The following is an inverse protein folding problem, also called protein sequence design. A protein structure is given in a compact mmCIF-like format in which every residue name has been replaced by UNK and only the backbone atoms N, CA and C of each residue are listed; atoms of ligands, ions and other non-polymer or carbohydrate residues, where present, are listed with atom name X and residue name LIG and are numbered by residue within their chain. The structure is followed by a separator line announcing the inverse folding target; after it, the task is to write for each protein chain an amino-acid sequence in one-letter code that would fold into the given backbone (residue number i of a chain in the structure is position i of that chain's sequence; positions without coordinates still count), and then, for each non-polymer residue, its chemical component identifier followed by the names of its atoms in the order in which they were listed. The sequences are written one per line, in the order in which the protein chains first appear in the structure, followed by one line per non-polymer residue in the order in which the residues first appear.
data_IF_097771307941
#
_entry.id   IF_097771307941
#
_cell.length_a   1.000
_cell.length_b   1.000
_cell.length_c   1.000
_cell.angle_alpha   90.00
_cell.angle_beta   90.00
_cell.angle_gamma   90.00
#
_symmetry.space_group_name_H-M   'P 1'
#
loop_
_entity.id
_entity.type
_entity.pdbx_description
1 polymer ?
#
# COMPACT_ATOMS: atom_id res chain seq x y z
N UNK A 1 21.39 -38.26 -0.66
CA UNK A 1 20.14 -38.54 0.04
C UNK A 1 19.09 -37.12 -0.30
N UNK A 2 18.03 -37.55 -0.79
CA UNK A 2 17.04 -36.35 -1.53
C UNK A 2 16.86 -35.58 0.00
N UNK A 3 17.25 -34.66 0.08
CA UNK A 3 16.42 -33.86 1.00
C UNK A 3 14.56 -34.02 0.46
N UNK A 4 13.34 -34.50 1.18
CA UNK A 4 12.32 -34.34 1.63
C UNK A 4 11.71 -32.80 1.67
N UNK A 5 11.30 -32.41 0.04
CA UNK A 5 10.68 -30.81 0.07
C UNK A 5 9.58 -31.02 0.65
N UNK A 6 9.49 -30.34 2.04
CA UNK A 6 8.48 -30.09 2.75
C UNK A 6 7.73 -28.84 2.06
N UNK A 7 6.07 -29.01 1.49
CA UNK A 7 5.34 -28.28 0.68
C UNK A 7 4.63 -27.97 1.82
N UNK A 8 4.05 -26.65 2.24
CA UNK A 8 3.13 -25.56 3.20
C UNK A 8 2.27 -25.60 2.18
N UNK A 9 0.95 -26.11 2.70
CA UNK A 9 -0.51 -25.69 2.23
C UNK A 9 -0.92 -24.85 2.91
N UNK A 10 -1.77 -23.77 2.40
CA UNK A 10 -2.52 -23.36 2.66
C UNK A 10 -2.28 -21.34 2.64
N UNK A 11 -3.24 -20.45 2.99
CA UNK A 11 -2.75 -19.11 2.73
C UNK A 11 -2.06 -18.84 3.50
N UNK A 12 -0.56 -17.92 3.10
CA UNK A 12 0.66 -17.43 4.08
C UNK A 12 0.15 -16.11 4.64
N UNK A 13 0.51 -15.91 5.76
CA UNK A 13 0.24 -14.48 6.01
C UNK A 13 1.70 -13.78 7.22
N UNK A 14 1.80 -12.75 6.88
CA UNK A 14 3.27 -11.79 7.35
C UNK A 14 2.35 -11.22 8.65
N UNK A 15 1.13 -11.26 9.24
CA UNK A 15 0.72 -10.81 10.31
C UNK A 15 1.84 -11.24 11.82
N UNK A 16 2.01 -10.64 12.84
CA UNK A 16 3.43 -10.67 13.22
C UNK A 16 2.25 -9.73 14.59
N UNK A 17 2.52 -9.64 15.46
CA UNK A 17 1.98 -9.15 16.85
C UNK A 17 0.52 -9.12 17.32
N UNK A 18 -0.03 -7.89 18.43
CA UNK A 18 -1.17 -7.99 19.15
C UNK A 18 -2.21 -7.41 17.92
N UNK A 19 -3.12 -7.42 18.33
CA UNK A 19 -4.60 -6.54 18.20
C UNK A 19 -4.28 -5.21 19.11
N UNK A 20 -5.17 -3.99 17.87
CA UNK A 20 -5.28 -2.89 18.54
C UNK A 20 -5.92 -2.74 19.91
N UNK A 21 -6.95 -3.71 19.99
CA UNK A 21 -7.68 -3.65 21.63
C UNK A 21 -6.81 -4.06 22.18
N UNK A 22 -5.74 -5.03 22.07
CA UNK A 22 -5.06 -5.81 23.32
C UNK A 22 -4.22 -4.19 23.47
N UNK A 23 -3.64 -4.03 22.98
CA UNK A 23 -2.43 -2.69 22.69
C UNK A 23 -3.08 -1.78 23.59
N UNK A 24 -4.27 -1.24 23.12
CA UNK A 24 -5.00 0.01 24.04
C UNK A 24 -5.51 -0.35 25.16
N UNK A 25 -5.88 -1.24 25.51
CA UNK A 25 -6.96 -1.54 26.64
C UNK A 25 -5.50 -2.06 27.51
N UNK A 26 -4.68 -2.22 27.88
CA UNK A 26 -3.18 -2.46 28.45
C UNK A 26 -2.79 -0.67 29.29
N UNK A 27 -2.87 -0.06 28.47
CA UNK A 27 -2.03 1.15 28.53
C UNK A 27 -2.18 2.51 29.78
N UNK A 28 -1.95 3.18 30.33
CA UNK A 28 -2.69 3.98 30.44
C UNK A 28 -3.14 5.39 29.68
N UNK A 29 -4.31 5.89 29.57
CA UNK A 29 -4.90 6.88 28.81
C UNK A 29 -5.03 6.51 27.37
N UNK A 30 -5.45 4.52 27.60
CA UNK A 30 -5.29 4.39 25.95
C UNK A 30 -4.22 4.60 25.54
N UNK A 31 -3.18 4.75 25.65
CA UNK A 31 -1.61 4.89 25.16
C UNK A 31 -1.77 5.91 24.17
N UNK A 32 -2.49 7.08 24.39
CA UNK A 32 -2.45 8.39 23.49
C UNK A 32 -1.10 8.86 23.44
N UNK A 33 -0.73 9.18 22.40
CA UNK A 33 0.83 9.51 22.04
C UNK A 33 1.66 8.63 21.87
N UNK A 34 1.51 7.38 22.22
CA UNK A 34 2.78 6.87 21.87
C UNK A 34 2.75 6.50 20.10
N UNK A 35 3.52 6.00 19.93
CA UNK A 35 3.89 5.25 18.58
C UNK A 35 3.69 3.59 18.70
N UNK A 36 2.55 3.24 17.40
CA UNK A 36 2.33 2.09 16.81
C UNK A 36 2.96 1.89 15.55
N UNK A 37 3.44 0.44 14.86
CA UNK A 37 3.84 0.00 14.42
C UNK A 37 2.65 -1.25 13.61
N UNK A 38 2.75 -1.15 12.13
CA UNK A 38 2.63 -2.75 11.66
C UNK A 38 4.04 -3.48 11.11
N UNK A 39 3.59 -4.51 11.44
CA UNK A 39 4.88 -5.88 11.39
C UNK A 39 5.11 -5.69 9.67
N UNK A 40 3.64 -5.90 9.27
CA UNK A 40 3.61 -6.07 7.32
C UNK A 40 4.31 -5.14 6.86
N UNK A 41 4.17 -3.91 7.86
CA UNK A 41 4.88 -2.43 6.85
C UNK A 41 6.06 -2.19 7.11
N UNK A 42 7.31 -3.11 7.61
CA UNK A 42 8.34 -3.43 8.17
C UNK A 42 8.59 -3.84 7.09
N UNK A 43 8.69 -4.11 5.75
CA UNK A 43 9.17 -4.37 4.34
C UNK A 43 9.39 -3.44 3.63
N UNK A 44 9.14 -2.45 3.98
CA UNK A 44 10.01 -1.13 3.34
C UNK A 44 10.68 -0.05 4.17
N UNK A 45 11.66 0.10 3.23
CA UNK A 45 12.98 0.83 4.17
C UNK A 45 12.58 2.12 4.38
N UNK A 46 11.50 3.11 4.05
CA UNK A 46 10.80 3.98 4.38
C UNK A 46 9.97 4.05 6.11
N UNK A 47 9.96 5.05 6.71
CA UNK A 47 9.92 4.73 8.15
C UNK A 47 7.97 4.59 8.01
N UNK A 48 7.39 3.81 8.40
CA UNK A 48 5.92 3.90 8.17
C UNK A 48 5.55 3.46 9.79
N UNK A 49 4.82 4.38 10.45
CA UNK A 49 4.42 4.91 11.99
C UNK A 49 3.08 5.57 12.09
N UNK A 50 1.99 4.86 13.03
CA UNK A 50 1.49 5.32 12.89
C UNK A 50 0.89 6.25 14.70
N UNK A 51 1.21 7.28 15.20
CA UNK A 51 0.74 7.86 16.74
C UNK A 51 -0.32 7.65 17.26
N UNK A 52 -0.62 7.43 18.13
CA UNK A 52 -2.13 7.14 18.69
C UNK A 52 -2.51 9.15 19.36
N UNK A 53 -3.71 9.31 18.25
CA UNK A 53 -4.29 10.92 19.09
C UNK A 53 -5.83 10.42 19.92
N UNK A 54 -6.77 9.68 19.24
CA UNK A 54 -7.52 8.89 20.21
C UNK A 54 -8.13 8.11 20.73
N UNK A 55 -8.50 7.29 20.82
CA UNK A 55 -9.17 5.46 21.07
C UNK A 55 -11.17 5.87 21.68
N UNK A 56 -11.70 5.15 20.88
CA UNK A 56 -13.11 4.94 21.43
C UNK A 56 -13.61 3.76 21.23
N UNK A 57 -13.31 3.16 22.22
CA UNK A 57 -14.23 1.82 22.43
C UNK A 57 -15.58 1.45 21.30
N UNK A 58 -15.81 0.44 21.10
CA UNK A 58 -16.68 0.08 20.05
C UNK A 58 -17.84 -1.40 20.68
N UNK A 59 -19.01 -1.66 20.74
CA UNK A 59 -19.75 -2.18 21.63
C UNK A 59 -19.00 -4.09 20.83
N UNK A 60 -19.35 -4.93 21.51
CA UNK A 60 -19.02 -6.11 21.35
C UNK A 60 -20.08 -6.48 20.54
N UNK A 61 -20.06 -7.05 19.13
CA UNK A 61 -20.93 -7.69 18.67
C UNK A 61 -21.11 -9.30 18.71
N UNK A 62 -21.91 -10.13 19.13
CA UNK A 62 -21.23 -11.30 19.38
C UNK A 62 -21.56 -11.99 17.71
N UNK A 63 -20.34 -12.80 17.22
CA UNK A 63 -19.94 -13.66 16.35
C UNK A 63 -19.20 -12.68 16.06
N UNK A 64 -18.52 -11.48 16.28
CA UNK A 64 -17.60 -10.74 15.41
C UNK A 64 -16.34 -10.20 16.19
N UNK A 65 -14.92 -10.25 15.54
CA UNK A 65 -14.01 -10.06 16.31
C UNK A 65 -13.93 -8.58 17.02
N UNK A 66 -13.47 -8.66 18.11
CA UNK A 66 -13.38 -7.28 18.90
C UNK A 66 -13.11 -6.54 18.17
N UNK A 67 -13.01 -5.14 17.82
CA UNK A 67 -12.33 -3.93 17.16
C UNK A 67 -12.66 -2.73 17.75
N UNK A 68 -11.43 -1.89 17.37
CA UNK A 68 -12.02 -0.54 18.10
C UNK A 68 -11.43 0.35 17.08
N UNK A 69 -12.19 1.56 17.35
CA UNK A 69 -11.72 2.90 16.74
C UNK A 69 -10.30 3.57 17.33
N UNK A 70 -9.77 3.66 16.38
CA UNK A 70 -8.12 4.69 16.77
C UNK A 70 -7.45 5.49 15.74
N UNK A 71 -7.93 6.95 15.94
CA UNK A 71 -7.71 8.12 15.43
C UNK A 71 -6.24 8.02 15.90
N UNK A 72 -5.44 7.99 14.39
CA UNK A 72 -4.06 8.14 14.73
C UNK A 72 -3.87 8.94 13.80
N UNK A 73 -2.29 9.78 13.97
CA UNK A 73 -1.51 10.60 12.85
C UNK A 73 -0.88 9.27 12.06
N UNK A 74 -0.95 9.00 11.14
CA UNK A 74 -0.33 8.45 10.20
C UNK A 74 0.86 9.04 8.91
N UNK A 75 1.96 8.02 9.53
CA UNK A 75 3.53 8.26 8.33
C UNK A 75 3.56 7.04 7.67
N UNK A 76 3.37 6.90 6.28
CA UNK A 76 3.27 6.02 5.35
C UNK A 76 4.63 6.13 4.50
N UNK A 77 5.40 5.63 4.24
CA UNK A 77 6.48 5.47 3.58
C UNK A 77 7.42 6.73 3.86
N UNK A 78 7.49 7.38 5.04
CA UNK A 78 8.22 8.78 5.21
C UNK A 78 7.31 10.10 4.83
N UNK A 79 6.25 9.56 4.32
CA UNK A 79 5.33 10.44 4.09
C UNK A 79 4.13 11.11 5.42
N UNK A 80 4.24 11.86 6.27
CA UNK A 80 2.82 12.02 7.36
C UNK A 80 1.44 12.45 6.46
N UNK A 81 0.59 12.30 6.59
CA UNK A 81 -0.33 13.01 6.18
C UNK A 81 -0.99 13.95 7.17
N UNK A 82 -1.81 14.82 6.55
CA UNK A 82 -2.11 16.10 7.34
C UNK A 82 -3.43 16.12 7.78
N UNK A 83 -3.94 14.97 7.55
CA UNK A 83 -5.47 14.66 8.43
C UNK A 83 -5.01 13.85 9.05
N UNK A 84 -5.57 13.14 10.33
CA UNK A 84 -5.87 12.27 11.22
C UNK A 84 -6.49 11.24 10.33
N UNK A 85 -6.20 9.79 10.62
CA UNK A 85 -6.82 8.65 9.84
C UNK A 85 -7.10 7.66 10.69
N UNK A 86 -8.57 7.38 11.03
CA UNK A 86 -9.08 6.24 11.66
C UNK A 86 -9.23 4.91 11.00
N UNK A 87 -8.81 4.44 12.71
CA UNK A 87 -8.46 2.81 11.86
C UNK A 87 -9.50 2.11 12.63
N UNK A 88 -10.30 1.60 11.87
CA UNK A 88 -11.81 0.79 12.46
C UNK A 88 -11.48 -1.03 11.88
N UNK A 89 -11.43 -1.05 10.49
CA UNK A 89 -11.73 -2.31 9.73
C UNK A 89 -10.20 -3.00 10.09
N UNK A 90 -9.12 -2.24 10.63
CA UNK A 90 -8.02 -3.55 10.44
C UNK A 90 -7.92 -3.49 12.32
N UNK A 91 -8.68 -3.25 12.81
CA UNK A 91 -8.52 -3.09 14.55
C UNK A 91 -8.11 -4.30 14.53
N UNK A 92 -8.93 -5.21 14.32
CA UNK A 92 -9.03 -6.86 14.84
C UNK A 92 -7.56 -7.70 14.33
N UNK A 93 -6.55 -6.81 13.40
CA UNK A 93 -5.76 -7.81 12.78
C UNK A 93 -4.44 -7.77 14.08
N UNK A 94 -4.15 -9.07 14.45
CA UNK A 94 -2.61 -9.25 14.94
C UNK A 94 -1.69 -8.95 14.21
N UNK A 95 -1.55 -7.18 13.69
CA UNK A 95 -0.09 -7.23 13.09
C UNK A 95 0.53 -5.60 13.50
N UNK A 96 0.14 -5.09 14.62
CA UNK A 96 0.43 -4.35 15.67
C UNK A 96 1.20 -4.56 16.88
N UNK A 97 2.33 -3.68 16.66
CA UNK A 97 3.27 -3.57 17.75
C UNK A 97 3.71 -2.24 18.26
N UNK A 98 3.48 -2.38 19.37
CA UNK A 98 4.00 -0.71 20.84
C UNK A 98 5.50 -0.24 20.26
N UNK A 99 5.96 0.66 20.20
CA UNK A 99 7.29 0.71 19.81
C UNK A 99 7.50 1.75 21.44
N UNK A 100 8.85 0.82 22.08
CA UNK A 100 9.08 1.51 23.35
C UNK A 100 9.58 2.89 23.11
N UNK A 101 9.38 3.80 23.92
CA UNK A 101 10.01 4.93 24.04
C UNK A 101 11.23 5.78 23.45
N UNK A 102 12.29 4.89 23.67
CA UNK A 102 13.67 4.89 23.60
C UNK A 102 13.78 4.72 21.93
N UNK A 103 13.07 3.59 21.41
CA UNK A 103 13.53 3.03 19.84
C UNK A 103 12.34 3.92 19.06
N UNK A 104 11.45 4.96 19.46
CA UNK A 104 10.76 5.85 18.83
C UNK A 104 11.35 6.75 17.57
N UNK A 105 12.65 7.45 18.65
CA UNK A 105 13.73 7.77 17.73
C UNK A 105 14.29 7.28 16.38
N UNK A 106 14.41 6.09 15.88
CA UNK A 106 14.63 5.45 14.94
C UNK A 106 13.99 5.32 14.06
N UNK A 107 12.37 5.99 14.29
CA UNK A 107 11.55 6.01 13.06
C UNK A 107 11.39 7.35 12.73
N UNK A 108 11.50 8.21 13.98
CA UNK A 108 11.44 10.10 13.69
C UNK A 108 12.43 10.46 12.91
N UNK A 109 14.20 9.79 13.08
CA UNK A 109 14.96 10.06 12.34
C UNK A 109 15.43 9.52 10.84
N UNK A 110 14.71 8.64 10.98
CA UNK A 110 14.11 8.42 9.19
C UNK A 110 13.80 9.03 8.52
N UNK A 111 14.76 9.82 7.62
CA UNK A 111 14.42 11.00 6.54
C UNK A 111 13.83 10.17 5.29
N UNK A 112 14.32 9.26 4.96
CA UNK A 112 13.79 8.35 3.67
C UNK A 112 12.37 8.70 3.48
N UNK A 113 12.13 9.44 1.95
CA UNK A 113 10.77 9.12 1.68
C UNK A 113 10.24 8.43 0.39
N UNK A 114 9.67 7.60 -0.43
CA UNK A 114 9.49 7.12 -0.84
C UNK A 114 9.14 8.33 -2.16
N UNK A 115 10.15 7.93 -3.00
CA UNK A 115 9.69 8.37 -4.79
C UNK A 115 8.90 8.52 -5.13
N UNK A 116 8.15 9.81 -5.26
CA UNK A 116 6.74 10.30 -6.22
C UNK A 116 6.62 9.44 -7.83
N UNK A 117 6.27 8.84 -7.99
CA UNK A 117 5.81 8.06 -9.49
C UNK A 117 5.26 8.91 -10.56
N UNK A 118 6.07 9.63 -11.11
CA UNK A 118 5.34 10.13 -12.24
C UNK A 118 4.59 9.67 -13.50
N UNK A 119 3.20 9.52 -13.50
CA UNK A 119 2.52 8.43 -14.21
C UNK A 119 2.10 9.70 -16.04
N UNK A 120 2.34 9.24 -17.01
CA UNK A 120 1.80 9.77 -18.30
C UNK A 120 0.75 10.62 -18.19
N UNK A 121 0.18 11.77 -18.77
CA UNK A 121 -0.67 12.46 -18.69
C UNK A 121 -2.11 11.60 -20.13
N UNK A 122 -1.14 10.92 -20.57
CA UNK A 122 -1.66 10.58 -22.23
C UNK A 122 -1.07 8.71 -22.26
N UNK A 123 -2.45 7.84 -22.71
CA UNK A 123 -1.32 6.42 -22.77
C UNK A 123 -2.26 5.68 -24.01
N UNK A 124 -1.93 4.77 -24.34
CA UNK A 124 -1.77 4.35 -26.08
C UNK A 124 -3.45 3.20 -25.85
N UNK A 125 -4.31 3.11 -26.64
CA UNK A 125 -5.89 2.78 -25.95
C UNK A 125 -4.98 0.96 -26.24
N UNK A 126 -6.00 0.10 -25.55
CA UNK A 126 -5.62 -1.31 -25.79
C UNK A 126 -5.55 -1.93 -27.07
N UNK A 127 -5.64 -2.75 -27.51
CA UNK A 127 -5.35 -3.25 -29.11
C UNK A 127 -6.36 -3.28 -29.67
N UNK A 128 -7.60 -4.21 -29.31
CA UNK A 128 -9.05 -3.80 -29.90
C UNK A 128 -9.48 -2.67 -30.03
N UNK A 129 -9.37 -1.85 -29.22
CA UNK A 129 -9.81 -0.26 -28.77
C UNK A 129 -9.62 0.71 -29.51
N UNK A 130 -7.82 0.90 -30.01
CA UNK A 130 -7.36 1.68 -30.36
C UNK A 130 -7.54 1.04 -32.29
N UNK A 131 -7.68 0.10 -32.92
CA UNK A 131 -8.26 -0.42 -33.89
C UNK A 131 -9.87 -0.04 -34.10
N UNK A 132 -10.53 0.09 -33.31
CA UNK A 132 -12.46 0.38 -33.39
C UNK A 132 -11.91 1.81 -33.55
N UNK A 133 -11.73 2.61 -32.58
CA UNK A 133 -11.53 4.08 -32.46
C UNK A 133 -10.79 4.55 -33.95
N UNK A 134 -9.76 3.99 -34.16
CA UNK A 134 -9.05 4.15 -35.80
C UNK A 134 -10.18 4.30 -36.99
N UNK A 135 -10.92 3.14 -36.81
CA UNK A 135 -11.74 3.13 -37.67
C UNK A 135 -12.92 4.20 -37.77
N UNK A 136 -13.26 4.36 -36.97
CA UNK A 136 -14.37 5.39 -36.40
C UNK A 136 -13.89 6.67 -36.71
N UNK A 137 -12.44 7.02 -35.92
CA UNK A 137 -12.20 8.59 -36.22
C UNK A 137 -11.29 8.97 -37.57
N UNK A 138 -11.17 8.06 -37.98
CA UNK A 138 -9.77 8.09 -38.94
C UNK A 138 -8.49 8.74 -38.33
N UNK A 139 -8.10 8.67 -36.99
CA UNK A 139 -6.85 9.26 -36.58
C UNK A 139 -6.13 7.54 -36.60
N UNK A 140 -4.83 8.01 -36.76
CA UNK A 140 -3.89 6.93 -36.97
C UNK A 140 -3.78 5.97 -35.72
N UNK A 141 -3.41 7.37 -34.46
CA UNK A 141 -2.93 6.95 -33.49
C UNK A 141 -3.72 7.48 -31.78
N UNK A 142 -4.59 6.55 -31.54
CA UNK A 142 -5.63 7.60 -30.98
C UNK A 142 -4.83 7.51 -29.03
N UNK A 143 -5.12 8.44 -28.60
CA UNK A 143 -4.94 8.09 -27.04
C UNK A 143 -5.86 8.69 -25.75
N UNK A 144 -5.41 7.52 -25.15
CA UNK A 144 -6.58 7.58 -23.67
C UNK A 144 -5.78 8.94 -22.87
N UNK A 145 -6.79 9.66 -22.41
CA UNK A 145 -6.54 10.30 -21.27
C UNK A 145 -6.39 9.28 -19.83
N UNK A 146 -4.78 9.54 -19.32
CA UNK A 146 -5.12 9.06 -17.86
C UNK A 146 -6.05 9.26 -16.56
N UNK A 147 -7.07 8.57 -15.88
CA UNK A 147 -7.41 8.66 -14.86
C UNK A 147 -6.77 7.72 -14.02
N UNK A 148 -6.61 8.86 -12.97
CA UNK A 148 -6.25 7.47 -11.98
C UNK A 148 -6.31 8.34 -10.29
N UNK A 149 -7.50 7.27 -9.46
CA UNK A 149 -7.51 8.21 -8.05
C UNK A 149 -6.86 8.42 -7.40
N UNK A 150 -6.45 9.82 -6.51
CA UNK A 150 -6.05 9.75 -6.22
C UNK A 150 -5.71 9.64 -4.71
N UNK A 151 -5.20 8.96 -4.44
CA UNK A 151 -5.24 8.56 -2.30
C UNK A 151 -4.41 8.41 -1.64
N UNK A 152 -4.13 8.85 -0.53
CA UNK A 152 -3.05 9.48 0.31
C UNK A 152 -1.84 8.06 0.48
N UNK A 153 -2.25 6.98 -0.34
CA UNK A 153 -1.34 6.03 0.30
C UNK A 153 -0.67 5.64 -1.34
N UNK A 154 -0.96 6.49 -2.49
CA UNK A 154 -0.42 6.83 -3.63
C UNK A 154 0.17 7.53 -3.60
N UNK A 155 1.53 7.42 -3.72
CA UNK A 155 2.38 8.42 -4.39
C UNK A 155 2.51 8.57 -5.67
N UNK A 156 1.44 8.51 -6.55
CA UNK A 156 1.59 9.33 -7.92
C UNK A 156 1.00 10.21 -8.02
N UNK A 157 2.00 10.77 -9.12
CA UNK A 157 0.98 12.25 -9.75
C UNK A 157 1.04 12.42 -11.35
N UNK A 158 0.13 12.90 -12.24
CA UNK A 158 0.42 13.02 -13.29
C UNK A 158 1.39 14.34 -13.65
N UNK A 159 2.33 13.58 -15.01
CA UNK A 159 3.42 14.80 -15.53
C UNK A 159 2.99 16.03 -16.01
N UNK A 160 3.35 16.92 -15.63
CA UNK A 160 3.48 18.65 -16.05
C UNK A 160 4.24 18.36 -17.39
N UNK A 161 3.63 19.44 -18.36
CA UNK A 161 3.75 19.40 -19.48
C UNK A 161 5.36 19.18 -20.07
N UNK A 162 6.58 19.95 -18.64
CA UNK A 162 7.66 19.34 -19.25
C UNK A 162 8.14 18.60 -18.46
N UNK A 163 8.11 17.73 -17.48
CA UNK A 163 8.09 16.56 -17.04
C UNK A 163 8.20 15.13 -18.10
N UNK A 164 8.86 14.23 -17.84
CA UNK A 164 9.27 12.59 -18.44
C UNK A 164 9.23 12.18 -17.27
N UNK A 165 7.20 11.15 -18.02
CA UNK A 165 7.04 9.98 -17.18
C UNK A 165 7.93 8.97 -16.35
N UNK A 166 7.63 8.37 -14.98
CA UNK A 166 8.74 7.68 -14.74
C UNK A 166 8.52 6.86 -14.83
N UNK A 167 7.06 6.43 -14.89
CA UNK A 167 6.62 4.78 -15.48
C UNK A 167 6.38 4.88 -16.28
N UNK A 168 7.03 4.53 -17.54
CA UNK A 168 5.98 4.31 -19.10
C UNK A 168 5.00 2.55 -19.45
N UNK A 169 3.74 3.45 -19.08
CA UNK A 169 2.64 2.10 -19.25
C UNK A 169 2.84 2.57 -21.21
N UNK A 170 2.84 0.81 -21.58
CA UNK A 170 2.87 0.53 -22.88
C UNK A 170 1.88 -0.51 -22.71
N UNK A 171 0.54 -0.50 -23.74
CA UNK A 171 -0.18 -1.73 -23.52
C UNK A 171 0.16 -2.76 -24.56
N UNK A 172 1.39 -2.75 -24.75
CA UNK A 172 2.00 -4.55 -25.12
C UNK A 172 1.81 -5.22 -24.37
N UNK A 173 2.44 -6.49 -24.40
CA UNK A 173 2.38 -7.52 -23.60
C UNK A 173 3.62 -7.73 -23.10
N UNK A 174 4.59 -6.50 -22.85
CA UNK A 174 5.86 -6.43 -22.40
C UNK A 174 7.00 -7.55 -22.10
N UNK A 175 7.70 -7.70 -21.26
CA UNK A 175 8.82 -8.67 -21.31
C UNK A 175 8.33 -9.87 -20.23
N UNK A 176 7.94 -11.19 -20.92
CA UNK A 176 7.04 -11.92 -20.28
C UNK A 176 8.82 -11.92 -18.68
N UNK A 177 8.48 -12.65 -17.62
CA UNK A 177 9.02 -13.17 -16.39
C UNK A 177 10.26 -14.28 -17.21
N UNK A 178 11.33 -14.79 -16.93
CA UNK A 178 12.02 -15.99 -17.14
C UNK A 178 11.09 -17.28 -17.04
N UNK A 179 10.71 -17.17 -15.91
CA UNK A 179 9.68 -18.56 -15.75
C UNK A 179 7.81 -18.66 -16.15
N UNK A 180 8.23 -17.79 -17.01
CA UNK A 180 6.78 -17.72 -17.83
C UNK A 180 6.95 -17.72 -19.14
N UNK A 181 8.35 -17.37 -19.76
CA UNK A 181 8.66 -17.06 -20.87
C UNK A 181 8.07 -17.97 -22.51
N UNK A 182 7.95 -19.27 -21.38
CA UNK A 182 7.24 -20.33 -22.89
C UNK A 182 5.89 -20.24 -23.04
N UNK A 183 5.25 -19.23 -22.27
CA UNK A 183 3.58 -19.06 -22.67
C UNK A 183 3.18 -18.02 -23.40
N UNK A 184 4.69 -17.55 -23.49
CA UNK A 184 4.58 -16.75 -24.74
C UNK A 184 5.40 -16.65 -26.21
N UNK A 185 5.70 -17.72 -26.56
CA UNK A 185 6.19 -18.52 -27.18
C UNK A 185 5.26 -18.17 -28.56
N UNK A 186 5.56 -17.55 -29.65
CA UNK A 186 4.68 -17.62 -30.96
C UNK A 186 4.07 -16.31 -30.81
N UNK A 187 3.72 -15.06 -30.00
CA UNK A 187 2.77 -14.26 -29.66
C UNK A 187 3.62 -12.96 -29.63
N UNK A 188 5.12 -13.33 -29.15
CA UNK A 188 6.18 -11.96 -28.88
C UNK A 188 6.96 -12.02 -30.10
#
# INVERSE_FOLDING_TARGET
MSQKVIKYIGRTTDFRGNTLWELVGNLPDWGVGRMLIRNMFQRYPEPCYMRILKVSAVDEKPNEERKVRVTVEKTWRGVTQPKPVEIYSTSYKADYELVPKEEEHKFLNNKKQVAEVILPTKIEFPPLLREYIRDETGESNPQMKVHFKKTFNKQARLAQPNEQPTLQVSMDLGKPKPVSAKLYEGVL
#
